data_IF_779851563599
#
_entry.id   IF_779851563599
#
_cell.length_a   1.000
_cell.length_b   1.000
_cell.length_c   1.000
_cell.angle_alpha   90.00
_cell.angle_beta   90.00
_cell.angle_gamma   90.00
#
_symmetry.space_group_name_H-M   'P 1'
#
loop_
_entity.id
_entity.type
_entity.pdbx_description
1 polymer ?
#
# COMPACT_ATOMS: atom_id res chain seq x y z
N UNK A 1 1.83 0.72 -0.17
CA UNK A 1 1.57 1.92 -0.80
C UNK A 1 1.26 3.16 -0.45
N UNK A 2 1.62 4.34 -1.06
CA UNK A 2 1.88 5.90 -0.54
C UNK A 2 0.67 6.52 -1.99
N UNK A 3 -0.54 7.05 -1.11
CA UNK A 3 -0.42 8.08 -1.99
C UNK A 3 0.72 9.20 -1.19
N UNK A 4 0.47 10.37 -1.60
CA UNK A 4 1.39 11.57 -1.39
C UNK A 4 0.81 12.22 -0.05
N UNK A 5 0.05 11.40 0.72
CA UNK A 5 -0.73 11.88 1.74
C UNK A 5 -0.51 11.21 2.62
N UNK A 6 -0.25 9.58 2.38
CA UNK A 6 -0.54 8.37 2.86
C UNK A 6 0.48 7.36 2.82
N UNK A 7 0.74 6.84 4.09
CA UNK A 7 1.88 5.74 3.52
C UNK A 7 1.15 4.62 4.45
N UNK A 8 0.90 3.55 3.62
CA UNK A 8 0.68 1.93 4.26
C UNK A 8 1.53 1.13 4.05
N UNK A 9 2.23 0.88 5.34
CA UNK A 9 3.34 -0.66 5.56
C UNK A 9 2.36 -1.85 6.25
N UNK A 10 2.97 -3.31 5.65
CA UNK A 10 2.17 -4.04 6.09
C UNK A 10 3.97 -4.75 6.48
N UNK A 11 3.78 -5.63 7.51
CA UNK A 11 4.94 -6.39 8.17
C UNK A 11 4.27 -7.78 8.21
N UNK A 12 5.59 -8.53 8.24
CA UNK A 12 5.33 -9.82 8.46
C UNK A 12 4.02 -10.82 7.77
N UNK A 13 4.43 -10.26 6.58
CA UNK A 13 3.65 -11.58 5.53
C UNK A 13 4.64 -12.62 5.10
N UNK A 14 4.04 -14.24 5.69
CA UNK A 14 4.94 -14.99 4.95
C UNK A 14 5.31 -15.51 3.74
N UNK A 15 6.39 -15.00 3.57
CA UNK A 15 7.12 -14.98 2.15
C UNK A 15 8.59 -16.14 2.55
N UNK A 16 8.41 -17.34 1.39
CA UNK A 16 9.34 -18.21 1.59
C UNK A 16 10.33 -17.45 0.60
N UNK A 17 11.17 -16.71 1.05
CA UNK A 17 12.15 -16.72 -0.10
C UNK A 17 13.32 -16.95 0.51
N UNK A 18 14.38 -17.35 0.02
CA UNK A 18 16.09 -17.64 0.35
C UNK A 18 16.87 -16.13 0.14
N UNK A 19 16.79 -15.29 -0.52
CA UNK A 19 16.97 -13.94 -0.90
C UNK A 19 16.45 -12.69 -0.63
N UNK A 20 17.06 -11.57 0.10
CA UNK A 20 16.60 -10.46 0.05
C UNK A 20 16.40 -9.71 -1.20
N UNK A 21 14.92 -8.68 -1.83
CA UNK A 21 14.35 -8.70 -2.70
C UNK A 21 14.30 -7.20 -2.32
N UNK A 22 14.60 -6.03 -2.94
CA UNK A 22 14.37 -4.61 -3.12
C UNK A 22 13.30 -4.52 -4.04
N UNK A 23 12.41 -3.71 -4.88
CA UNK A 23 11.85 -3.16 -5.60
C UNK A 23 10.19 -2.70 -5.79
N UNK A 24 10.54 -1.53 -6.87
CA UNK A 24 9.00 -1.13 -7.47
C UNK A 24 8.02 -1.82 -8.06
N UNK A 25 7.01 -2.64 -7.30
CA UNK A 25 5.50 -2.81 -7.92
C UNK A 25 4.59 -2.09 -7.81
N UNK A 26 3.87 -2.06 -8.94
CA UNK A 26 3.14 -1.00 -9.32
C UNK A 26 1.60 -1.67 -8.23
N UNK A 27 0.70 -0.29 -8.08
CA UNK A 27 -0.85 -0.66 -7.85
C UNK A 27 -1.65 -2.01 -8.12
N UNK A 28 -1.60 -1.87 -9.55
CA UNK A 28 -2.35 -2.43 -10.86
C UNK A 28 -1.87 -3.82 -10.56
N UNK A 29 -0.45 -4.36 -10.54
CA UNK A 29 -0.10 -5.50 -10.64
C UNK A 29 -0.62 -6.20 -9.23
N UNK A 30 -0.47 -5.34 -8.39
CA UNK A 30 -0.79 -5.81 -6.62
C UNK A 30 -2.55 -6.39 -6.82
N UNK A 31 -3.31 -5.21 -7.24
CA UNK A 31 -4.55 -5.91 -7.26
C UNK A 31 -5.02 -6.52 -8.14
N UNK A 32 -3.93 -7.05 -9.46
CA UNK A 32 -4.45 -8.41 -10.57
C UNK A 32 -3.80 -9.28 -9.47
N UNK A 33 -2.80 -9.11 -8.70
CA UNK A 33 -2.72 -11.01 -7.68
C UNK A 33 -3.71 -11.17 -6.91
N UNK A 34 -3.68 -10.16 -6.19
CA UNK A 34 -4.85 -10.39 -5.05
C UNK A 34 -6.20 -10.97 -5.56
N UNK A 35 -6.20 -10.70 -7.08
CA UNK A 35 -7.79 -11.12 -7.81
C UNK A 35 -7.76 -12.62 -8.35
N UNK A 36 -6.62 -12.63 -8.64
CA UNK A 36 -6.43 -14.11 -9.39
C UNK A 36 -5.34 -14.92 -8.80
N UNK A 37 -4.58 -14.84 -7.92
CA UNK A 37 -3.43 -15.50 -7.35
C UNK A 37 -3.59 -16.24 -6.13
N UNK A 38 -5.25 -16.66 -5.70
CA UNK A 38 -5.48 -16.96 -4.34
C UNK A 38 -5.36 -18.29 -4.30
N UNK A 39 -4.94 -19.19 -5.43
CA UNK A 39 -4.62 -20.82 -5.09
C UNK A 39 -2.48 -20.82 -4.77
N UNK A 40 -1.95 -19.65 -4.75
CA UNK A 40 -0.81 -19.19 -4.36
C UNK A 40 -0.01 -18.59 -6.18
N UNK A 41 1.08 -18.09 -5.74
CA UNK A 41 1.73 -17.52 -7.15
C UNK A 41 3.22 -17.78 -6.52
N UNK A 42 3.89 -18.09 -7.62
CA UNK A 42 5.59 -18.46 -7.60
C UNK A 42 5.57 -17.28 -8.41
N UNK A 43 6.63 -16.52 -7.58
CA UNK A 43 7.49 -15.28 -8.10
C UNK A 43 9.02 -15.18 -8.50
N UNK A 44 9.38 -15.36 -9.49
CA UNK A 44 11.21 -15.27 -9.85
C UNK A 44 11.00 -13.75 -10.22
N UNK A 45 12.37 -13.42 -10.06
CA UNK A 45 12.62 -11.98 -9.21
C UNK A 45 14.32 -11.91 -10.11
N UNK A 46 14.28 -10.95 -11.07
CA UNK A 46 15.57 -10.22 -11.19
C UNK A 46 15.88 -8.61 -11.39
N UNK A 47 17.07 -8.12 -11.54
CA UNK A 47 17.13 -6.88 -11.40
C UNK A 47 16.00 -5.69 -11.71
N UNK A 48 15.60 -5.96 -13.23
CA UNK A 48 14.70 -5.12 -13.99
C UNK A 48 13.34 -5.84 -14.14
N UNK A 49 13.19 -7.15 -13.77
CA UNK A 49 11.70 -7.95 -14.36
C UNK A 49 11.19 -8.75 -12.97
N UNK A 50 10.00 -9.16 -12.64
CA UNK A 50 9.41 -10.03 -12.10
C UNK A 50 8.22 -10.48 -12.98
N UNK A 51 8.45 -12.25 -12.82
CA UNK A 51 7.61 -12.80 -13.43
C UNK A 51 6.82 -13.55 -12.09
N UNK A 52 5.30 -13.46 -12.37
CA UNK A 52 4.46 -13.87 -11.45
C UNK A 52 4.31 -15.43 -11.84
N UNK A 53 3.70 -16.32 -11.64
CA UNK A 53 3.13 -17.53 -12.34
C UNK A 53 2.13 -18.04 -11.18
N UNK A 54 0.96 -17.81 -12.15
CA UNK A 54 -0.27 -18.22 -11.27
C UNK A 54 -0.57 -19.86 -11.10
N UNK A 55 -1.19 -20.55 -10.03
CA UNK A 55 -1.25 -21.79 -10.01
C UNK A 55 -1.98 -22.42 -11.43
N UNK A 56 -3.02 -21.55 -12.20
CA UNK A 56 -3.85 -22.44 -13.35
C UNK A 56 -2.54 -21.54 -14.79
N UNK A 57 -1.21 -22.15 -14.34
CA UNK A 57 -0.31 -21.72 -15.51
C UNK A 57 -0.18 -20.71 -16.29
N UNK A 58 -0.96 -19.41 -15.89
CA UNK A 58 -0.65 -18.12 -16.31
C UNK A 58 0.19 -17.19 -15.99
N UNK A 59 1.15 -16.82 -17.21
CA UNK A 59 2.47 -15.83 -16.31
C UNK A 59 2.25 -14.53 -16.72
N UNK A 60 2.61 -13.73 -15.47
CA UNK A 60 2.33 -12.16 -15.95
C UNK A 60 3.88 -11.69 -15.79
N UNK A 61 4.41 -10.57 -16.53
CA UNK A 61 5.70 -10.25 -17.23
C UNK A 61 5.02 -9.10 -16.33
N UNK A 62 6.39 -8.55 -15.68
CA UNK A 62 6.26 -7.05 -14.82
C UNK A 62 7.69 -6.78 -14.71
N UNK A 63 7.81 -5.40 -15.38
CA UNK A 63 8.96 -4.59 -15.64
C UNK A 63 9.43 -3.45 -14.17
N UNK A 64 9.57 -3.69 -13.48
CA UNK A 64 10.16 -2.68 -12.37
C UNK A 64 10.92 -1.32 -12.98
N UNK A 65 10.10 -0.11 -12.52
CA UNK A 65 10.33 1.46 -12.60
C UNK A 65 12.21 1.08 -12.11
N UNK A 66 12.76 1.69 -12.77
CA UNK A 66 14.15 2.21 -12.99
C UNK A 66 14.63 3.30 -11.44
N UNK A 67 13.46 3.73 -11.15
CA UNK A 67 13.25 4.52 -10.09
C UNK A 67 13.77 3.90 -8.22
N UNK A 68 14.67 4.63 -7.28
CA UNK A 68 14.24 4.16 -6.13
C UNK A 68 13.58 4.88 -5.07
N UNK A 69 12.14 3.75 -4.35
CA UNK A 69 11.61 4.71 -3.58
C UNK A 69 11.82 5.41 -2.57
N UNK A 70 11.40 6.97 -2.60
CA UNK A 70 12.10 7.44 -1.49
C UNK A 70 12.13 6.81 0.09
N UNK A 71 13.35 7.64 0.53
CA UNK A 71 13.56 6.64 2.20
C UNK A 71 12.11 7.03 3.05
N UNK A 72 11.15 6.50 3.25
CA UNK A 72 10.12 6.87 4.16
C UNK A 72 10.42 6.73 5.56
N UNK A 73 11.34 5.72 5.80
CA UNK A 73 11.81 6.16 7.69
C UNK A 73 12.02 7.92 7.74
N UNK A 74 12.61 8.43 7.10
CA UNK A 74 12.48 9.83 7.41
C UNK A 74 10.90 10.71 7.99
N UNK A 75 10.22 9.89 7.61
CA UNK A 75 8.32 10.74 7.64
C UNK A 75 7.62 10.34 9.15
N UNK A 76 8.53 9.00 9.61
CA UNK A 76 7.79 8.08 10.86
C UNK A 76 8.52 9.60 11.91
N UNK A 77 7.16 10.09 12.54
CA UNK A 77 7.58 10.93 13.67
C UNK A 77 8.25 10.06 14.61
N UNK A 78 9.85 10.12 14.87
CA UNK A 78 10.45 9.83 16.13
C UNK A 78 9.71 10.14 17.48
N UNK A 79 8.98 11.29 17.94
CA UNK A 79 8.49 11.61 19.42
C UNK A 79 6.84 11.49 18.22
N UNK A 80 5.86 10.84 19.40
CA UNK A 80 4.46 10.99 19.58
C UNK A 80 4.24 12.33 20.91
N UNK A 81 3.92 13.18 20.61
CA UNK A 81 3.32 14.13 21.85
C UNK A 81 1.91 13.44 22.94
N UNK A 82 1.88 12.60 22.47
CA UNK A 82 0.09 12.26 23.34
C UNK A 82 -0.32 10.10 22.71
N UNK A 83 -0.83 9.79 23.01
CA UNK A 83 -1.22 8.81 22.99
C UNK A 83 -2.97 9.01 23.15
N UNK A 84 -3.92 8.76 22.58
CA UNK A 84 -5.06 8.91 22.41
C UNK A 84 -5.96 7.86 22.26
N UNK A 85 -6.63 7.08 22.85
CA UNK A 85 -7.20 5.85 22.93
C UNK A 85 -9.07 6.03 22.58
N UNK A 86 -9.41 5.49 21.53
CA UNK A 86 -10.60 6.04 21.58
C UNK A 86 -11.27 4.23 20.75
N UNK A 87 -13.00 3.96 20.93
CA UNK A 87 -13.46 3.01 19.89
C UNK A 87 -13.85 3.45 18.86
N UNK A 88 -13.43 2.49 17.98
CA UNK A 88 -13.36 2.94 16.64
C UNK A 88 -14.53 2.99 16.07
N UNK A 89 -15.67 2.14 16.94
CA UNK A 89 -17.18 2.12 16.93
C UNK A 89 -17.56 3.54 16.60
N UNK A 90 -17.10 4.48 17.80
CA UNK A 90 -17.53 5.55 17.63
C UNK A 90 -17.09 6.95 17.18
N UNK A 91 -15.64 6.56 16.62
CA UNK A 91 -15.21 7.37 15.99
C UNK A 91 -15.72 7.99 14.42
N UNK A 92 -15.91 6.33 13.93
CA UNK A 92 -16.27 6.22 12.91
C UNK A 92 -17.59 6.81 12.73
N UNK A 93 -18.74 6.72 13.62
CA UNK A 93 -19.75 7.46 13.36
C UNK A 93 -19.82 9.17 13.47
N UNK A 94 -19.20 9.92 14.92
CA UNK A 94 -18.58 10.98 14.81
C UNK A 94 -18.11 11.40 13.72
N UNK A 95 -17.15 10.25 12.76
CA UNK A 95 -16.65 11.45 11.54
C UNK A 95 -17.57 11.03 10.42
N UNK A 96 -18.72 10.15 10.25
CA UNK A 96 -19.39 10.13 8.94
C UNK A 96 -20.63 11.53 9.54
N UNK A 97 -20.76 11.57 10.61
CA UNK A 97 -21.43 13.14 10.92
C UNK A 97 -20.71 14.09 10.62
N UNK A 98 -19.86 14.08 11.21
CA UNK A 98 -19.27 15.32 10.89
C UNK A 98 -18.55 15.49 9.52
N UNK A 99 -18.40 14.41 8.57
CA UNK A 99 -18.46 14.78 7.37
C UNK A 99 -19.42 15.47 6.46
N UNK A 100 -20.83 15.72 6.91
CA UNK A 100 -22.03 16.05 6.28
C UNK A 100 -21.54 17.52 6.48
N UNK A 101 -20.58 18.35 7.37
CA UNK A 101 -20.46 19.39 7.59
C UNK A 101 -19.24 19.88 6.94
N UNK A 102 -18.23 18.94 6.45
CA UNK A 102 -17.08 19.56 5.83
C UNK A 102 -17.08 19.75 4.21
N UNK A 103 -18.47 19.20 3.86
CA UNK A 103 -18.51 19.68 2.15
C UNK A 103 -19.56 20.88 2.20
N UNK A 104 -18.55 22.21 2.87
CA UNK A 104 -19.23 23.59 1.67
C UNK A 104 -19.23 25.40 2.33
N UNK A 105 -17.97 25.30 2.99
CA UNK A 105 -17.13 26.87 3.14
C UNK A 105 -15.52 27.07 2.80
N UNK A 106 -15.64 27.52 1.50
CA UNK A 106 -14.12 27.74 0.86
C UNK A 106 -14.35 27.41 -0.85
N UNK A 107 -15.03 27.70 -1.79
CA UNK A 107 -15.14 29.78 -2.37
C UNK A 107 -16.26 29.89 -2.63
N UNK A 108 -16.91 31.03 -2.15
CA UNK A 108 -17.45 31.78 -2.96
C UNK A 108 -17.48 33.29 -1.71
N UNK A 109 -16.86 34.13 -2.34
CA UNK A 109 -16.15 35.68 -1.75
C UNK A 109 -15.03 36.16 -2.29
N UNK A 110 -14.95 37.06 -3.30
CA UNK A 110 -13.81 37.86 -3.70
C UNK A 110 -14.10 37.61 -5.43
#
# INVERSE_FOLDING_TARGET
>A
GTDKHRLKRVLGVPIKSQQAFDGIISSKVITFLAKFGKDGIDVAVSDKHMRFTLANGAVLYYRMPDEKYPDYNSVFPKESKGTFTVERGQLLKLLKNAGLFVCSHTSRGG
#
